data_IF_308005451079
#
_entry.id   IF_308005451079
#
_cell.length_a   1.000
_cell.length_b   1.000
_cell.length_c   1.000
_cell.angle_alpha   90.00
_cell.angle_beta   90.00
_cell.angle_gamma   90.00
#
_symmetry.space_group_name_H-M   'P 1'
#
loop_
_entity.id
_entity.type
_entity.pdbx_description
1 polymer ?
#
# COMPACT_ATOMS: atom_id res chain seq x y z
N UNK A 1 -26.16 10.27 9.32
CA UNK A 1 -26.72 9.42 9.79
C UNK A 1 -26.43 7.99 9.71
N UNK A 2 -26.74 7.80 11.02
CA UNK A 2 -26.21 6.44 11.51
C UNK A 2 -26.89 5.45 10.87
N UNK A 3 -25.96 4.23 10.25
CA UNK A 3 -26.20 3.27 9.40
C UNK A 3 -27.30 2.49 10.18
N UNK A 4 -27.37 2.41 11.82
CA UNK A 4 -28.96 1.84 12.52
C UNK A 4 -30.20 2.60 11.90
N UNK A 5 -29.82 4.02 11.99
CA UNK A 5 -31.22 4.58 11.27
C UNK A 5 -31.08 4.39 10.00
N UNK A 6 -30.65 3.94 8.98
CA UNK A 6 -30.77 3.90 7.43
C UNK A 6 -31.72 2.36 7.45
N UNK A 7 -31.06 1.59 7.89
CA UNK A 7 -31.63 0.20 8.05
C UNK A 7 -33.05 0.57 8.61
N UNK A 8 -33.11 1.20 9.96
CA UNK A 8 -34.87 0.99 10.65
C UNK A 8 -35.88 1.82 9.46
N UNK A 9 -34.77 3.14 8.49
CA UNK A 9 -35.81 3.72 7.46
C UNK A 9 -36.27 2.53 6.28
N UNK A 10 -35.35 1.71 5.74
CA UNK A 10 -35.56 0.87 4.89
C UNK A 10 -36.78 -0.13 5.28
N UNK A 11 -36.55 -0.65 6.35
CA UNK A 11 -37.41 -1.88 7.25
C UNK A 11 -38.69 -1.04 6.86
N UNK A 12 -38.82 0.08 7.13
CA UNK A 12 -40.39 0.93 7.39
C UNK A 12 -41.07 1.44 6.46
N UNK A 13 -40.58 1.56 5.62
CA UNK A 13 -41.00 1.42 4.31
C UNK A 13 -41.26 0.08 3.68
N UNK A 14 -40.53 -1.15 3.93
CA UNK A 14 -40.46 -2.39 3.12
C UNK A 14 -41.79 -2.94 4.14
N UNK A 15 -42.14 -2.70 5.52
CA UNK A 15 -43.61 -3.30 6.05
C UNK A 15 -44.61 -2.08 5.73
N UNK A 16 -44.51 -1.37 5.24
CA UNK A 16 -45.19 0.03 4.97
C UNK A 16 -45.99 -0.26 3.10
N UNK A 17 -45.47 -1.08 2.42
CA UNK A 17 -45.53 -2.01 1.24
C UNK A 17 -46.07 -3.45 0.99
N UNK A 18 -46.49 -3.83 2.57
CA UNK A 18 -47.57 -5.24 2.72
C UNK A 18 -48.71 -4.90 2.37
N UNK A 19 -49.39 -5.99 1.93
CA UNK A 19 -50.76 -5.68 1.93
C UNK A 19 -51.72 -5.89 2.86
N UNK A 20 -52.23 -5.47 3.34
CA UNK A 20 -53.05 -5.05 5.02
C UNK A 20 -53.37 -6.26 5.66
N UNK A 21 -53.92 -7.19 5.22
CA UNK A 21 -54.24 -8.41 5.93
C UNK A 21 -53.01 -9.43 6.03
N UNK A 22 -51.84 -9.20 5.77
CA UNK A 22 -50.66 -9.79 6.46
C UNK A 22 -49.61 -9.08 7.40
N UNK A 23 -49.77 -7.75 7.52
CA UNK A 23 -48.75 -6.68 8.57
C UNK A 23 -49.09 -7.68 10.17
N UNK A 24 -50.59 -7.91 10.36
CA UNK A 24 -50.54 -8.79 11.70
C UNK A 24 -49.97 -9.98 12.07
N UNK A 25 -49.86 -10.88 11.14
CA UNK A 25 -49.62 -11.99 10.68
C UNK A 25 -48.03 -11.99 10.58
N UNK A 26 -46.87 -11.38 10.91
CA UNK A 26 -45.89 -10.95 10.82
C UNK A 26 -44.82 -11.19 12.19
N UNK A 27 -44.36 -11.77 12.79
CA UNK A 27 -43.73 -11.85 14.17
C UNK A 27 -42.85 -11.73 13.16
N UNK A 28 -42.07 -9.84 13.45
CA UNK A 28 -41.29 -9.14 13.34
C UNK A 28 -39.56 -9.94 14.38
N UNK A 29 -39.83 -10.40 15.51
CA UNK A 29 -38.58 -10.62 16.67
C UNK A 29 -37.82 -11.88 15.87
N UNK A 30 -38.38 -12.64 15.08
CA UNK A 30 -36.69 -13.06 14.53
C UNK A 30 -36.22 -12.45 13.53
N UNK A 31 -36.51 -11.62 12.62
CA UNK A 31 -35.87 -10.77 12.10
C UNK A 31 -35.12 -9.82 12.85
N UNK A 32 -35.03 -9.07 14.21
CA UNK A 32 -34.89 -8.13 14.95
C UNK A 32 -33.49 -9.57 15.92
N UNK A 33 -33.74 -10.73 15.95
CA UNK A 33 -32.90 -11.52 16.16
C UNK A 33 -31.91 -11.75 15.62
N UNK A 34 -32.48 -12.17 14.52
CA UNK A 34 -30.86 -12.21 13.59
C UNK A 34 -30.24 -11.45 12.72
N UNK A 35 -31.03 -9.83 12.73
CA UNK A 35 -29.87 -8.32 12.81
C UNK A 35 -28.97 -8.33 13.43
N UNK A 36 -29.69 -8.52 14.96
CA UNK A 36 -28.71 -8.72 16.17
C UNK A 36 -27.51 -9.54 16.24
N UNK A 37 -27.78 -10.89 15.85
CA UNK A 37 -26.74 -11.82 16.20
C UNK A 37 -25.99 -11.75 14.89
N UNK A 38 -26.25 -11.21 13.41
CA UNK A 38 -25.66 -11.06 12.40
C UNK A 38 -24.46 -9.86 12.82
N UNK A 39 -24.77 -8.92 13.39
CA UNK A 39 -24.32 -7.26 13.87
C UNK A 39 -23.23 -8.03 14.66
N UNK A 40 -23.59 -8.64 15.71
CA UNK A 40 -22.90 -9.32 16.73
C UNK A 40 -21.52 -9.78 16.59
N UNK A 41 -21.63 -10.85 16.00
CA UNK A 41 -20.81 -11.93 14.94
C UNK A 41 -19.65 -11.05 14.24
N UNK A 42 -20.29 -10.26 13.19
CA UNK A 42 -19.55 -9.38 12.11
C UNK A 42 -18.90 -8.40 13.21
N UNK A 43 -19.14 -7.76 14.47
CA UNK A 43 -18.49 -6.59 14.95
C UNK A 43 -17.72 -7.02 15.94
N UNK A 44 -17.75 -8.53 16.69
CA UNK A 44 -16.67 -8.91 17.93
C UNK A 44 -16.08 -9.68 17.57
N UNK A 45 -15.97 -10.41 16.37
CA UNK A 45 -14.87 -10.61 15.60
C UNK A 45 -13.63 -10.55 15.10
N UNK A 46 -13.90 -9.44 14.51
CA UNK A 46 -13.04 -8.61 13.84
C UNK A 46 -11.78 -7.18 14.61
N UNK A 47 -10.89 -7.76 14.83
CA UNK A 47 -9.91 -6.36 15.51
C UNK A 47 -9.77 -5.06 13.74
N UNK A 48 -10.38 -4.65 13.92
CA UNK A 48 -10.80 -3.16 12.79
C UNK A 48 -10.77 -1.98 13.17
N UNK A 49 -9.96 -1.24 12.73
CA UNK A 49 -10.16 -0.09 13.13
C UNK A 49 -10.86 0.91 11.68
N UNK A 50 -11.70 1.28 11.69
CA UNK A 50 -12.33 2.41 10.71
C UNK A 50 -11.33 4.25 10.43
N UNK A 51 -10.74 4.21 8.94
CA UNK A 51 -9.85 5.47 8.77
C UNK A 51 -10.80 6.10 8.00
N UNK A 52 -11.39 7.46 8.08
CA UNK A 52 -12.00 8.33 7.46
C UNK A 52 -11.51 9.42 7.12
N UNK A 53 -10.58 9.37 6.04
CA UNK A 53 -9.93 10.65 5.46
C UNK A 53 -11.20 11.45 4.19
N UNK A 54 -11.46 13.21 4.46
CA UNK A 54 -11.43 13.91 3.55
C UNK A 54 -10.66 14.48 2.28
N UNK A 55 -11.07 14.35 1.57
CA UNK A 55 -10.26 14.83 0.32
C UNK A 55 -10.99 14.93 -0.35
N UNK A 56 -10.83 16.10 -1.54
CA UNK A 56 -11.21 16.45 -3.09
C UNK A 56 -11.81 15.71 -3.46
N UNK A 57 -13.41 15.66 -4.07
CA UNK A 57 -14.05 14.75 -4.63
C UNK A 57 -13.26 14.33 -5.97
N UNK A 58 -12.70 14.99 -6.66
CA UNK A 58 -11.80 14.39 -8.06
C UNK A 58 -11.11 14.31 -7.80
N UNK A 59 -10.01 13.70 -6.92
CA UNK A 59 -8.67 13.04 -6.52
C UNK A 59 -9.31 11.93 -5.88
N UNK A 60 -10.43 11.81 -5.13
CA UNK A 60 -10.98 10.69 -5.04
C UNK A 60 -11.31 9.28 -6.00
N UNK A 61 -12.06 9.97 -7.00
CA UNK A 61 -12.65 9.72 -8.51
C UNK A 61 -11.42 8.95 -9.16
N UNK A 62 -10.43 9.57 -9.52
CA UNK A 62 -8.98 9.60 -10.26
C UNK A 62 -8.36 8.20 -9.37
N UNK A 63 -7.77 8.34 -8.07
CA UNK A 63 -7.42 7.34 -7.30
C UNK A 63 -7.93 6.11 -7.25
N UNK A 64 -9.56 6.16 -7.41
CA UNK A 64 -9.90 5.28 -7.43
C UNK A 64 -9.60 4.48 -8.58
N UNK A 65 -9.77 4.98 -10.07
CA UNK A 65 -9.83 4.60 -11.10
C UNK A 65 -8.49 4.31 -11.30
N UNK A 66 -7.33 4.66 -11.30
CA UNK A 66 -6.23 4.28 -10.80
C UNK A 66 -5.69 2.92 -10.36
N UNK A 67 -6.13 2.41 -8.90
CA UNK A 67 -6.24 1.54 -8.51
C UNK A 67 -6.96 0.58 -9.03
N UNK A 68 -8.32 0.31 -9.73
CA UNK A 68 -9.10 -0.43 -10.92
C UNK A 68 -8.18 -0.56 -11.87
N UNK A 69 -7.90 0.14 -12.47
CA UNK A 69 -6.59 0.06 -13.35
C UNK A 69 -5.80 -1.18 -12.96
N UNK A 70 -5.34 -0.89 -11.74
CA UNK A 70 -4.26 -2.29 -11.17
C UNK A 70 -5.10 -2.87 -10.70
N UNK A 71 -6.33 -3.11 -11.08
CA UNK A 71 -6.85 -4.74 -10.25
C UNK A 71 -7.22 -4.85 -8.92
N UNK A 72 -7.20 -3.46 -8.16
CA UNK A 72 -7.30 -3.39 -6.63
C UNK A 72 -8.25 -2.56 -6.47
N UNK A 73 -8.70 -2.76 -5.06
CA UNK A 73 -9.50 -1.73 -4.32
C UNK A 73 -8.78 -0.37 -3.53
N UNK A 74 -9.16 0.74 -3.89
CA UNK A 74 -8.60 1.81 -3.09
C UNK A 74 -8.32 1.73 -1.62
N UNK A 75 -9.12 0.59 -0.90
CA UNK A 75 -8.89 0.50 0.36
C UNK A 75 -7.82 -0.30 0.60
N UNK A 76 -7.41 -1.56 -0.65
CA UNK A 76 -6.48 -2.30 -0.01
C UNK A 76 -5.42 -1.49 -0.51
N UNK A 77 -4.75 -0.77 -0.94
CA UNK A 77 -4.26 -0.28 -1.44
C UNK A 77 -4.06 0.88 -0.44
N UNK A 78 -4.62 1.82 0.31
CA UNK A 78 -4.42 2.59 1.88
C UNK A 78 -3.70 1.77 2.09
N UNK A 79 -4.56 0.33 2.82
CA UNK A 79 -3.93 -0.84 4.07
C UNK A 79 -3.07 -1.16 3.64
N UNK A 80 -2.20 -1.64 1.97
CA UNK A 80 -1.10 -1.96 1.59
C UNK A 80 -0.24 -1.31 2.31
N UNK A 81 0.02 0.26 1.75
CA UNK A 81 0.73 1.11 2.02
C UNK A 81 0.81 1.87 3.58
N UNK A 82 -0.06 1.40 4.55
CA UNK A 82 -0.45 1.48 6.08
C UNK A 82 0.97 0.32 6.62
N UNK A 83 1.02 -0.89 5.64
CA UNK A 83 1.82 -2.04 6.60
C UNK A 83 2.83 -1.82 6.10
N UNK A 84 3.84 -0.96 4.52
CA UNK A 84 4.71 -0.56 4.13
C UNK A 84 5.52 0.37 4.87
N UNK A 85 4.48 1.52 5.15
CA UNK A 85 4.92 2.74 6.48
C UNK A 85 5.61 1.79 7.62
N UNK A 86 4.56 0.77 8.20
CA UNK A 86 5.24 0.21 9.51
C UNK A 86 6.39 -0.39 9.06
N UNK A 87 6.52 -1.25 8.57
CA UNK A 87 7.68 -2.14 7.74
C UNK A 87 8.90 -1.30 7.67
N UNK A 88 9.00 -0.30 6.84
CA UNK A 88 9.75 0.28 6.23
C UNK A 88 10.31 1.80 7.05
N UNK A 89 9.33 2.01 7.85
CA UNK A 89 9.73 3.76 8.29
C UNK A 89 9.89 4.75 7.50
N UNK A 90 9.73 4.22 6.33
CA UNK A 90 9.84 5.87 5.47
C UNK A 90 9.04 5.99 4.61
N UNK A 91 9.15 7.30 4.38
CA UNK A 91 7.59 8.15 3.22
C UNK A 91 9.14 7.92 1.97
N UNK A 92 8.27 8.23 0.88
CA UNK A 92 8.87 7.98 -0.73
C UNK A 92 8.48 9.06 -1.09
N UNK A 93 8.71 10.43 -1.52
CA UNK A 93 8.01 11.18 -1.95
C UNK A 93 9.00 11.56 -3.10
N UNK A 94 8.53 10.64 -4.34
CA UNK A 94 9.34 11.18 -5.79
C UNK A 94 8.51 11.77 -6.55
N UNK A 95 8.53 12.77 -6.42
CA UNK A 95 8.03 13.77 -8.13
C UNK A 95 8.86 12.68 -9.67
N UNK A 96 7.95 11.67 -9.95
CA UNK A 96 8.66 11.05 -10.65
C UNK A 96 8.95 12.12 -12.06
N UNK A 97 10.43 12.23 -12.32
CA UNK A 97 11.00 11.96 -13.34
C UNK A 97 12.63 12.25 -12.87
N UNK A 98 12.83 10.99 -12.34
CA UNK A 98 14.46 11.11 -11.83
C UNK A 98 15.46 10.69 -12.82
N UNK A 99 15.69 11.73 -13.99
CA UNK A 99 16.77 11.89 -14.85
C UNK A 99 17.72 11.40 -14.73
N UNK A 100 18.97 10.29 -14.08
CA UNK A 100 20.11 10.27 -14.19
C UNK A 100 20.85 11.97 -14.08
N UNK A 101 21.79 12.21 -13.24
CA UNK A 101 22.49 13.09 -13.51
C UNK A 101 23.81 12.84 -14.87
N UNK A 102 24.05 13.75 -15.23
CA UNK A 102 25.61 13.29 -16.07
C UNK A 102 26.29 13.07 -15.36
N UNK A 103 26.90 13.29 -14.67
CA UNK A 103 27.67 12.28 -13.93
C UNK A 103 27.46 10.65 -13.97
N UNK A 104 26.15 10.39 -13.16
CA UNK A 104 25.97 8.94 -13.04
C UNK A 104 25.73 8.50 -14.88
N UNK A 105 25.34 8.75 -15.97
CA UNK A 105 25.52 8.81 -17.14
C UNK A 105 26.92 8.20 -17.36
N UNK A 106 27.70 9.84 -17.10
CA UNK A 106 29.20 9.48 -17.84
C UNK A 106 30.03 8.13 -16.82
N UNK A 107 29.76 8.03 -15.52
CA UNK A 107 30.51 6.87 -14.75
C UNK A 107 29.55 5.56 -15.49
N UNK A 108 28.06 5.47 -15.98
CA UNK A 108 27.83 4.40 -16.57
C UNK A 108 28.57 3.88 -17.77
N UNK A 109 28.75 4.97 -18.72
CA UNK A 109 29.52 5.41 -19.92
C UNK A 109 31.19 4.72 -19.61
N UNK A 110 31.71 4.98 -18.64
CA UNK A 110 33.58 4.60 -17.77
C UNK A 110 33.04 2.94 -18.01
N UNK A 111 32.45 3.00 -17.33
CA UNK A 111 32.37 1.74 -16.68
C UNK A 111 31.94 0.05 -18.01
N UNK A 112 31.12 0.96 -19.04
CA UNK A 112 31.03 0.29 -20.18
C UNK A 112 32.34 -0.09 -21.11
N UNK A 113 33.07 1.09 -20.96
CA UNK A 113 34.18 0.69 -21.68
C UNK A 113 35.32 0.32 -21.16
N UNK A 114 35.80 0.42 -19.48
CA UNK A 114 36.20 -0.51 -18.79
C UNK A 114 35.81 -2.13 -18.57
N UNK A 115 34.41 -2.75 -18.97
CA UNK A 115 34.24 -3.76 -19.07
C UNK A 115 34.96 -4.25 -20.45
N UNK A 116 34.69 -3.81 -21.33
CA UNK A 116 35.19 -3.83 -22.98
C UNK A 116 36.83 -3.96 -23.03
N UNK A 117 37.52 -3.64 -22.67
CA UNK A 117 38.86 -3.18 -22.15
C UNK A 117 39.14 -3.77 -21.43
N UNK A 118 38.39 -4.66 -20.64
CA UNK A 118 39.46 -5.46 -19.45
C UNK A 118 39.65 -5.16 -18.42
N UNK A 119 39.59 -3.71 -17.98
CA UNK A 119 39.84 -3.42 -16.48
C UNK A 119 39.00 -3.45 -15.72
N UNK A 120 38.66 -4.76 -15.35
CA UNK A 120 37.38 -5.19 -14.55
C UNK A 120 38.41 -5.81 -14.07
N UNK A 121 37.90 -6.41 -12.41
CA UNK A 121 38.27 -7.11 -11.47
C UNK A 121 37.12 -7.86 -11.13
N UNK A 122 37.00 -9.15 -11.43
CA UNK A 122 35.73 -10.13 -10.73
C UNK A 122 36.35 -10.88 -9.78
N UNK A 123 35.14 -11.28 -9.02
CA UNK A 123 35.83 -12.10 -7.38
C UNK A 123 34.36 -13.30 -7.29
N UNK A 124 35.34 -14.26 -7.42
CA UNK A 124 34.35 -15.45 -6.83
C UNK A 124 33.58 -15.83 -5.52
N UNK A 125 34.39 -15.11 -4.53
CA UNK A 125 33.65 -14.86 -3.29
C UNK A 125 33.79 -13.52 -2.79
N UNK A 126 33.05 -13.18 -1.61
CA UNK A 126 32.85 -11.95 -0.97
C UNK A 126 34.34 -11.71 0.08
N UNK A 127 35.12 -12.67 0.30
CA UNK A 127 36.42 -12.67 0.84
C UNK A 127 37.34 -11.93 0.12
N UNK A 128 37.15 -12.43 -1.46
CA UNK A 128 38.50 -11.89 -2.47
C UNK A 128 38.10 -10.31 -2.39
N UNK A 129 36.69 -10.58 -2.59
CA UNK A 129 36.44 -8.81 -2.88
C UNK A 129 36.74 -7.92 -1.92
N UNK A 130 36.49 -8.57 -0.43
CA UNK A 130 36.87 -7.38 0.95
C UNK A 130 38.69 -7.47 0.52
N UNK A 131 38.98 -8.58 0.49
CA UNK A 131 40.69 -8.11 0.12
C UNK A 131 41.64 -7.45 -0.32
N UNK A 132 40.93 -7.84 -2.05
CA UNK A 132 41.11 -6.48 -2.86
C UNK A 132 40.76 -5.51 -2.84
N UNK A 133 40.16 -4.41 -1.92
CA UNK A 133 39.57 -3.29 -1.38
C UNK A 133 40.35 -3.08 -0.26
N UNK A 134 40.62 -3.86 0.52
CA UNK A 134 41.91 -3.28 1.76
C UNK A 134 43.51 -3.18 1.01
N UNK A 135 43.56 -3.78 0.12
CA UNK A 135 44.70 -3.54 -0.39
C UNK A 135 44.98 -1.94 -1.32
N UNK A 136 43.62 -2.00 -2.33
CA UNK A 136 44.28 -0.20 -2.90
C UNK A 136 43.63 0.48 -1.56
N UNK A 137 43.14 0.33 -0.77
CA UNK A 137 43.19 1.15 0.33
C UNK A 137 44.49 2.00 0.99
N UNK A 138 45.16 0.78 1.24
CA UNK A 138 46.36 0.69 1.75
C UNK A 138 47.10 1.39 0.94
N UNK A 139 47.67 0.89 -0.28
CA UNK A 139 48.09 1.42 -1.52
C UNK A 139 47.64 3.03 -1.57
N UNK A 140 46.80 3.04 -1.68
CA UNK A 140 46.21 4.89 -1.77
C UNK A 140 46.73 5.42 -0.33
N UNK A 141 46.37 4.96 0.88
CA UNK A 141 47.26 5.45 1.87
C UNK A 141 48.76 5.82 2.23
N UNK A 142 49.83 4.76 1.80
CA UNK A 142 50.81 4.83 1.10
C UNK A 142 51.63 5.99 0.12
N UNK A 143 50.88 5.88 -0.90
CA UNK A 143 51.17 7.16 -1.46
C UNK A 143 50.58 8.65 -1.32
N UNK A 144 49.66 9.06 -0.52
CA UNK A 144 49.33 9.97 0.38
C UNK A 144 50.16 10.89 1.80
N UNK A 145 51.52 9.02 1.66
CA UNK A 145 51.91 9.45 3.03
C UNK A 145 53.61 10.09 2.60
N UNK A 146 54.21 10.06 0.98
CA UNK A 146 55.01 10.52 0.30
C UNK A 146 54.86 11.48 -0.27
#
# INVERSE_FOLDING_TARGET
>A
MSRTKFYGKIRRLAFQKLPSGKRDKINLLPFFILDKHISNVYTLGMNTAVIITKTEPQVKVRAQRVAKDLGLSLSSLINAWLRQLIKTKTVIFSAADEEPTQYLLDALRESGEDIKAGRVVSFDTADDTISYIDEIIEGEQNAKKN
#
